data_IF_335935543475
#
_entry.id   IF_335935543475
#
_cell.length_a   1.000
_cell.length_b   1.000
_cell.length_c   1.000
_cell.angle_alpha   90.00
_cell.angle_beta   90.00
_cell.angle_gamma   90.00
#
_symmetry.space_group_name_H-M   'P 1'
#
loop_
_entity.id
_entity.type
_entity.pdbx_description
1 polymer ?
#
# COMPACT_ATOMS: atom_id res chain seq x y z
N UNK A 1 -15.25 79.58 -69.48
CA UNK A 1 -15.96 78.63 -69.49
C UNK A 1 -15.16 77.56 -67.87
N UNK A 2 -16.07 77.68 -66.72
CA UNK A 2 -16.10 77.24 -65.51
C UNK A 2 -16.62 75.81 -66.10
N UNK A 3 -15.22 74.30 -65.37
CA UNK A 3 -15.52 72.91 -65.67
C UNK A 3 -16.23 72.75 -64.22
N UNK A 4 -17.82 72.74 -63.97
CA UNK A 4 -18.37 72.38 -62.53
C UNK A 4 -17.68 70.86 -62.55
N UNK A 5 -17.12 71.10 -61.57
CA UNK A 5 -16.46 69.03 -60.88
C UNK A 5 -17.41 68.75 -60.27
N UNK A 6 -18.82 67.76 -60.65
CA UNK A 6 -19.33 67.32 -59.76
C UNK A 6 -18.73 66.31 -58.51
N UNK A 7 -18.84 66.48 -58.13
CA UNK A 7 -17.98 65.26 -57.16
C UNK A 7 -18.47 63.87 -57.20
N UNK A 8 -17.96 62.72 -57.48
CA UNK A 8 -18.45 61.48 -57.51
C UNK A 8 -19.13 60.87 -56.62
N UNK A 9 -20.66 60.77 -56.69
CA UNK A 9 -21.70 60.07 -56.23
C UNK A 9 -20.99 59.26 -55.06
N UNK A 10 -21.66 59.62 -53.80
CA UNK A 10 -21.01 58.59 -52.56
C UNK A 10 -21.94 57.42 -52.28
N UNK A 11 -22.28 56.70 -53.74
CA UNK A 11 -23.85 55.92 -53.81
C UNK A 11 -23.08 54.14 -53.46
N UNK A 12 -21.83 54.42 -53.81
CA UNK A 12 -20.59 52.88 -53.79
C UNK A 12 -20.50 52.26 -52.41
N UNK A 13 -21.53 53.58 -51.42
CA UNK A 13 -21.18 53.08 -49.49
C UNK A 13 -22.16 52.98 -49.14
N UNK A 14 -23.41 52.57 -49.58
CA UNK A 14 -24.81 52.66 -49.24
C UNK A 14 -25.10 50.91 -49.04
N UNK A 15 -24.36 49.94 -49.85
CA UNK A 15 -24.43 48.47 -49.47
C UNK A 15 -23.22 47.89 -48.99
N UNK A 16 -22.28 48.57 -48.37
CA UNK A 16 -21.52 48.44 -47.12
C UNK A 16 -22.73 47.65 -46.35
N UNK A 17 -22.87 46.79 -46.46
CA UNK A 17 -23.54 45.81 -45.33
C UNK A 17 -22.33 45.56 -43.84
N UNK A 18 -22.75 45.79 -42.73
CA UNK A 18 -21.71 45.61 -41.84
C UNK A 18 -21.67 44.28 -41.41
N UNK A 19 -19.86 43.59 -41.73
CA UNK A 19 -19.93 42.26 -41.63
C UNK A 19 -19.95 41.98 -39.85
N UNK A 20 -20.90 41.12 -40.09
CA UNK A 20 -21.19 40.44 -38.62
C UNK A 20 -19.92 39.36 -38.28
N UNK A 21 -19.96 39.95 -37.47
CA UNK A 21 -18.46 39.25 -36.32
C UNK A 21 -19.17 37.66 -36.48
N UNK A 22 -18.16 37.24 -36.39
CA UNK A 22 -18.22 35.61 -36.80
C UNK A 22 -18.36 35.44 -34.84
N UNK A 23 -19.31 34.79 -34.50
CA UNK A 23 -19.14 34.09 -32.95
C UNK A 23 -17.91 33.97 -32.66
N UNK A 24 -17.23 33.95 -31.35
CA UNK A 24 -15.99 33.61 -30.66
C UNK A 24 -16.33 32.02 -30.69
N UNK A 25 -14.89 31.50 -31.49
CA UNK A 25 -14.69 30.56 -31.66
C UNK A 25 -15.26 29.94 -30.19
N UNK A 26 -15.43 28.98 -29.17
CA UNK A 26 -15.26 28.50 -28.39
C UNK A 26 -14.35 27.55 -28.45
N UNK A 27 -13.49 27.56 -27.54
CA UNK A 27 -12.23 27.50 -27.28
C UNK A 27 -12.24 26.07 -26.64
N UNK A 28 -13.18 25.60 -26.45
CA UNK A 28 -13.56 23.84 -25.76
C UNK A 28 -13.89 23.14 -27.35
N UNK A 29 -12.80 21.83 -27.63
CA UNK A 29 -13.20 20.87 -28.36
C UNK A 29 -14.58 20.27 -28.87
N UNK A 30 -15.39 20.85 -29.52
CA UNK A 30 -16.71 20.66 -29.58
C UNK A 30 -16.73 18.64 -30.40
N UNK A 31 -16.15 18.36 -31.12
CA UNK A 31 -15.80 17.10 -31.72
C UNK A 31 -16.16 15.68 -30.82
N UNK A 32 -17.01 15.21 -31.45
CA UNK A 32 -17.41 13.78 -30.35
C UNK A 32 -16.12 13.04 -30.00
N UNK A 33 -14.82 13.33 -31.11
CA UNK A 33 -14.01 12.70 -30.25
C UNK A 33 -13.16 12.95 -28.84
N UNK A 34 -12.98 13.94 -28.51
CA UNK A 34 -12.96 14.89 -27.35
C UNK A 34 -13.51 14.39 -26.47
N UNK A 35 -14.87 14.47 -26.51
CA UNK A 35 -15.54 13.63 -25.60
C UNK A 35 -15.22 12.46 -25.19
N UNK A 36 -15.18 11.57 -26.22
CA UNK A 36 -15.06 10.14 -26.04
C UNK A 36 -13.36 9.75 -25.08
N UNK A 37 -12.34 10.85 -25.57
CA UNK A 37 -11.21 10.78 -24.91
C UNK A 37 -11.01 11.73 -23.89
N UNK A 38 -12.34 12.53 -23.15
CA UNK A 38 -12.40 12.95 -21.99
C UNK A 38 -12.73 11.63 -20.93
N UNK A 39 -14.10 11.06 -21.79
CA UNK A 39 -14.15 10.48 -20.60
C UNK A 39 -13.30 8.95 -20.32
N UNK A 40 -12.56 8.51 -21.54
CA UNK A 40 -11.45 7.47 -21.33
C UNK A 40 -10.59 8.04 -20.57
N UNK A 41 -9.60 9.10 -20.31
CA UNK A 41 -9.11 9.95 -19.13
C UNK A 41 -9.52 10.18 -17.89
N UNK A 42 -11.01 10.51 -18.11
CA UNK A 42 -11.72 10.44 -16.34
C UNK A 42 -11.86 9.10 -15.98
N UNK A 43 -11.79 7.99 -17.00
CA UNK A 43 -11.78 6.59 -16.28
C UNK A 43 -10.47 6.17 -15.94
N UNK A 44 -9.52 6.27 -16.56
CA UNK A 44 -8.51 5.80 -16.34
C UNK A 44 -7.38 6.77 -15.10
N UNK A 45 -7.62 8.13 -14.56
CA UNK A 45 -7.82 8.47 -13.99
C UNK A 45 -8.13 8.59 -12.56
N UNK A 46 -9.72 8.15 -12.76
CA UNK A 46 -10.38 7.45 -11.40
C UNK A 46 -9.95 5.94 -10.97
N UNK A 47 -9.42 5.29 -12.17
CA UNK A 47 -8.68 4.19 -11.56
C UNK A 47 -7.44 4.16 -10.93
N UNK A 48 -6.86 5.46 -11.47
CA UNK A 48 -5.30 5.30 -10.61
C UNK A 48 -5.03 6.09 -9.44
N UNK A 49 -6.55 7.00 -9.41
CA UNK A 49 -6.82 7.44 -7.97
C UNK A 49 -7.18 6.56 -6.87
N UNK A 50 -7.97 5.55 -7.27
CA UNK A 50 -8.20 4.17 -6.84
C UNK A 50 -7.65 2.97 -5.80
N UNK A 51 -6.75 3.49 -7.31
CA UNK A 51 -5.13 2.21 -6.90
C UNK A 51 -3.96 2.94 -6.15
N UNK A 52 -4.40 4.39 -6.16
CA UNK A 52 -3.65 4.77 -4.98
C UNK A 52 -4.14 5.27 -3.86
N UNK A 53 -5.50 5.42 -3.95
CA UNK A 53 -5.78 5.28 -2.66
C UNK A 53 -5.95 3.96 -1.42
N UNK A 54 -6.16 2.71 -1.86
CA UNK A 54 -5.93 1.80 -1.39
C UNK A 54 -4.32 1.41 -1.35
N UNK A 55 -3.50 2.10 -2.34
CA UNK A 55 -2.26 2.02 -1.49
C UNK A 55 -1.38 3.10 -0.32
N UNK A 56 -2.67 3.72 -0.39
CA UNK A 56 -2.24 4.92 0.77
C UNK A 56 -2.65 4.22 1.81
N UNK A 57 -3.94 3.81 1.52
CA UNK A 57 -4.72 3.00 2.65
C UNK A 57 -4.43 1.61 3.68
N UNK A 58 -3.58 0.83 2.90
CA UNK A 58 -3.25 -0.20 2.92
C UNK A 58 -1.38 0.04 3.84
N UNK A 59 -1.18 1.24 3.87
CA UNK A 59 0.39 1.73 4.40
C UNK A 59 0.20 2.33 5.65
N UNK A 60 -0.59 2.85 5.92
CA UNK A 60 -1.63 3.91 6.84
C UNK A 60 -1.03 2.44 7.91
N UNK A 61 -1.91 1.23 8.40
CA UNK A 61 -1.45 0.25 9.74
C UNK A 61 0.21 0.56 9.72
N UNK A 62 1.03 0.74 9.04
CA UNK A 62 2.17 0.08 8.81
C UNK A 62 3.54 1.43 9.80
N UNK A 63 2.70 2.49 9.41
CA UNK A 63 2.87 3.94 10.13
C UNK A 63 2.29 3.75 11.81
N UNK A 64 1.02 3.41 11.95
CA UNK A 64 0.37 3.29 13.14
C UNK A 64 1.32 2.06 13.76
N UNK A 65 1.70 1.04 13.64
CA UNK A 65 2.22 -0.20 14.34
C UNK A 65 3.62 0.41 14.45
N UNK A 66 4.32 1.06 13.52
CA UNK A 66 5.38 1.32 13.77
C UNK A 66 5.75 2.84 14.88
N UNK A 67 4.56 3.51 14.78
CA UNK A 67 4.77 5.06 15.94
C UNK A 67 4.97 4.16 16.76
N UNK A 68 3.48 3.16 17.01
CA UNK A 68 3.51 2.00 18.63
C UNK A 68 4.75 1.63 19.16
N UNK A 69 5.44 0.87 18.46
CA UNK A 69 6.87 0.46 18.27
C UNK A 69 8.12 1.47 18.66
N UNK A 70 8.31 2.41 18.25
CA UNK A 70 8.90 3.51 18.57
C UNK A 70 8.79 3.87 19.53
N UNK A 71 7.85 4.10 20.36
CA UNK A 71 6.71 4.18 21.55
C UNK A 71 8.03 3.66 22.74
N UNK A 72 8.16 1.97 22.61
CA UNK A 72 8.35 1.63 23.50
C UNK A 72 10.02 1.23 24.17
N UNK A 73 9.65 1.26 25.46
CA UNK A 73 10.90 1.20 25.85
C UNK A 73 11.39 -0.07 26.51
N UNK A 74 12.39 -0.19 26.12
CA UNK A 74 13.14 -2.11 26.18
C UNK A 74 13.29 -2.32 27.11
N UNK A 75 13.54 -0.82 28.73
CA UNK A 75 13.35 -1.21 30.42
C UNK A 75 12.26 -1.58 30.59
N UNK A 76 10.88 -1.45 29.84
CA UNK A 76 10.02 -1.88 30.41
C UNK A 76 9.57 -3.18 30.23
N UNK A 77 9.16 -4.36 31.43
CA UNK A 77 8.59 -5.33 31.23
C UNK A 77 7.93 -6.08 30.67
N UNK A 78 7.04 -5.06 30.01
CA UNK A 78 5.66 -5.72 29.35
C UNK A 78 6.34 -5.13 27.77
N UNK A 79 7.15 -4.55 27.54
CA UNK A 79 7.53 -4.33 26.01
C UNK A 79 8.05 -5.15 25.39
N UNK A 80 7.59 -6.55 25.15
CA UNK A 80 7.50 -7.60 24.59
C UNK A 80 6.26 -8.04 24.34
N UNK A 81 5.20 -8.04 25.34
CA UNK A 81 4.09 -8.42 25.57
C UNK A 81 3.62 -7.35 24.72
N UNK A 82 3.41 -6.18 24.31
CA UNK A 82 2.97 -4.97 23.66
C UNK A 82 3.61 -5.15 22.11
N UNK A 83 4.76 -5.67 22.38
CA UNK A 83 5.73 -6.24 20.51
C UNK A 83 4.50 -7.07 20.15
N UNK A 84 4.27 -7.99 20.57
CA UNK A 84 3.34 -9.20 20.28
C UNK A 84 2.37 -8.47 19.79
N UNK A 85 1.56 -7.74 20.42
CA UNK A 85 0.20 -7.85 20.22
C UNK A 85 0.38 -6.34 19.27
N UNK A 86 1.15 -6.01 19.07
CA UNK A 86 1.32 -4.71 17.39
C UNK A 86 1.75 -5.74 16.89
N UNK A 87 2.17 -6.88 16.51
CA UNK A 87 2.24 -7.59 15.69
C UNK A 87 1.45 -8.44 15.08
N UNK A 88 0.54 -9.42 15.91
CA UNK A 88 -0.54 -9.78 16.07
C UNK A 88 -1.91 -9.10 15.54
N UNK A 89 -1.88 -8.00 15.87
CA UNK A 89 -2.77 -6.64 15.37
C UNK A 89 -2.70 -6.84 13.33
N UNK A 90 -1.42 -6.37 13.25
CA UNK A 90 -0.72 -6.70 11.93
C UNK A 90 -0.87 -7.64 11.44
N UNK A 91 -0.51 -9.02 11.59
CA UNK A 91 -1.00 -10.14 11.06
C UNK A 91 -2.78 -10.49 10.80
N UNK A 92 -2.96 -10.13 12.01
CA UNK A 92 -4.56 -10.18 11.56
C UNK A 92 -5.12 -9.07 10.52
N UNK A 93 -5.00 -8.30 10.19
CA UNK A 93 -4.94 -7.41 9.11
C UNK A 93 -4.62 -7.99 7.68
N UNK A 94 -3.53 -8.81 7.88
CA UNK A 94 -3.07 -9.25 6.62
C UNK A 94 -3.82 -10.47 6.30
N UNK A 95 -4.59 -11.20 7.37
CA UNK A 95 -5.30 -12.42 6.73
C UNK A 95 -5.49 -13.06 8.52
N UNK A 96 -6.95 -12.70 8.66
CA UNK A 96 -7.74 -12.92 9.73
C UNK A 96 -7.53 -14.73 10.19
N UNK A 97 -7.02 -15.80 9.13
CA UNK A 97 -6.76 -16.64 9.41
C UNK A 97 -5.59 -16.71 10.18
N UNK A 98 -4.93 -15.64 10.62
CA UNK A 98 -3.72 -15.43 11.46
C UNK A 98 -3.85 -15.54 13.19
N UNK A 99 -5.23 -14.75 12.99
CA UNK A 99 -5.49 -14.54 14.50
C UNK A 99 -5.21 -15.67 15.63
N UNK A 100 -5.63 -16.92 15.05
CA UNK A 100 -5.49 -18.28 15.97
C UNK A 100 -4.06 -18.52 16.57
N UNK A 101 -2.98 -18.35 15.28
CA UNK A 101 -1.49 -18.40 15.25
C UNK A 101 -0.62 -17.95 16.91
N UNK A 102 0.04 -18.71 17.52
CA UNK A 102 0.66 -18.45 18.68
C UNK A 102 2.10 -19.57 18.73
N UNK A 103 2.78 -18.92 19.43
CA UNK A 103 4.13 -19.78 19.36
C UNK A 103 4.81 -20.10 18.27
N UNK A 104 5.56 -20.94 17.99
CA UNK A 104 6.48 -21.59 16.84
C UNK A 104 5.61 -21.23 14.96
N UNK A 105 4.35 -21.61 15.24
CA UNK A 105 3.46 -21.23 14.36
C UNK A 105 3.39 -19.87 13.88
N UNK A 106 3.17 -18.52 14.66
CA UNK A 106 3.38 -17.38 14.59
C UNK A 106 4.67 -17.05 14.29
N UNK A 107 5.73 -17.56 14.20
CA UNK A 107 6.79 -17.02 14.37
C UNK A 107 7.48 -16.90 13.07
N UNK A 108 6.89 -18.60 12.58
CA UNK A 108 7.20 -18.78 10.98
C UNK A 108 6.14 -18.31 10.14
N UNK A 109 4.77 -17.55 10.49
CA UNK A 109 4.63 -17.13 9.24
C UNK A 109 4.67 -15.58 9.73
N UNK A 110 5.05 -14.98 10.46
CA UNK A 110 6.14 -13.87 10.20
C UNK A 110 7.16 -13.81 9.64
N UNK A 111 8.32 -14.91 9.44
CA UNK A 111 8.97 -15.10 8.64
C UNK A 111 8.43 -15.52 7.05
N UNK A 112 7.46 -15.89 6.88
CA UNK A 112 6.79 -16.02 5.72
C UNK A 112 5.87 -14.79 4.70
N UNK A 113 6.15 -13.86 5.56
CA UNK A 113 5.85 -12.49 4.81
C UNK A 113 7.09 -11.52 4.41
N UNK A 114 8.27 -12.27 5.01
CA UNK A 114 9.09 -11.82 4.09
C UNK A 114 9.66 -11.93 2.94
N UNK A 115 10.16 -11.06 1.94
CA UNK A 115 11.24 -11.10 0.71
C UNK A 115 11.68 -12.32 1.13
N UNK A 116 12.02 -13.38 0.15
CA UNK A 116 12.48 -14.38 -0.07
C UNK A 116 13.88 -13.93 -1.17
N UNK A 117 15.14 -13.06 -0.45
CA UNK A 117 15.83 -12.87 -0.80
C UNK A 117 17.00 -13.56 -1.99
N UNK A 118 17.14 -14.27 -3.54
CA UNK A 118 16.94 -15.69 -3.92
C UNK A 118 18.81 -15.55 -3.53
N UNK A 119 19.22 -14.52 -3.21
CA UNK A 119 20.92 -14.31 -3.08
C UNK A 119 21.66 -14.27 -1.84
N UNK A 120 20.83 -14.78 -0.86
CA UNK A 120 21.73 -15.24 0.46
C UNK A 120 21.34 -16.74 0.88
N UNK A 121 22.44 -17.27 0.02
CA UNK A 121 22.52 -18.94 1.12
C UNK A 121 23.22 -19.01 2.45
N UNK A 122 22.96 -18.10 3.16
CA UNK A 122 23.06 -18.63 4.11
C UNK A 122 22.23 -18.36 4.92
N UNK A 123 21.55 -19.63 6.11
CA UNK A 123 20.54 -19.89 7.08
C UNK A 123 20.20 -18.84 7.86
N UNK A 124 20.33 -17.62 7.84
CA UNK A 124 19.77 -16.88 8.68
C UNK A 124 18.70 -15.86 8.13
N UNK A 125 17.80 -16.48 7.00
CA UNK A 125 16.92 -15.40 6.59
C UNK A 125 15.39 -15.41 7.53
N UNK A 126 15.76 -16.12 8.59
CA UNK A 126 14.70 -15.82 9.90
C UNK A 126 15.41 -14.82 10.67
N UNK A 127 14.52 -13.58 10.44
CA UNK A 127 14.55 -12.33 11.41
C UNK A 127 14.22 -12.09 12.75
N UNK A 128 13.40 -13.59 12.89
CA UNK A 128 12.84 -13.72 13.82
C UNK A 128 14.05 -14.88 14.42
N UNK A 129 15.35 -15.28 14.84
CA UNK A 129 15.99 -16.52 14.99
C UNK A 129 14.72 -17.60 15.95
N UNK A 130 15.76 -18.91 15.90
CA UNK A 130 14.26 -19.66 16.73
C UNK A 130 14.68 -19.43 18.00
N UNK A 131 16.10 -19.15 18.71
CA UNK A 131 16.96 -19.00 20.19
C UNK A 131 15.57 -17.88 20.50
N UNK A 132 16.18 -16.77 20.54
CA UNK A 132 15.36 -15.52 21.10
C UNK A 132 13.69 -15.09 20.22
N UNK A 133 13.11 -16.05 19.40
CA UNK A 133 11.85 -15.93 19.17
C UNK A 133 11.20 -17.21 20.07
N UNK A 134 12.01 -18.19 20.24
CA UNK A 134 11.88 -19.14 21.64
C UNK A 134 11.62 -18.47 23.14
N UNK A 135 12.03 -18.32 23.13
CA UNK A 135 12.47 -17.37 24.50
C UNK A 135 11.22 -16.09 24.95
N UNK A 136 11.19 -15.41 23.92
CA UNK A 136 9.80 -14.59 23.54
C UNK A 136 8.54 -15.21 23.85
N UNK A 137 8.46 -16.32 22.75
CA UNK A 137 6.91 -16.61 22.89
C UNK A 137 7.28 -17.37 24.48
N UNK A 138 7.62 -18.11 24.66
CA UNK A 138 8.09 -19.08 26.41
C UNK A 138 7.56 -17.75 27.42
N UNK A 139 8.26 -16.48 27.24
CA UNK A 139 7.61 -15.29 28.24
C UNK A 139 6.36 -14.86 27.93
N UNK A 140 5.61 -15.09 27.46
CA UNK A 140 4.50 -14.73 27.43
C UNK A 140 3.45 -15.11 27.89
N UNK A 141 4.15 -16.67 27.90
CA UNK A 141 3.44 -17.82 28.49
C UNK A 141 3.39 -17.88 30.13
N UNK A 142 4.69 -17.91 30.50
CA UNK A 142 5.44 -18.25 31.80
C UNK A 142 6.10 -16.90 32.01
N UNK A 143 5.24 -16.20 33.50
CA UNK A 143 5.90 -15.28 34.34
C UNK A 143 7.47 -15.23 34.69
N UNK A 144 7.71 -16.24 35.05
CA UNK A 144 9.25 -16.89 35.66
C UNK A 144 10.11 -16.71 34.61
N UNK A 145 10.00 -16.92 33.34
CA UNK A 145 10.98 -16.91 32.04
C UNK A 145 11.08 -15.22 31.43
N UNK A 146 11.74 -14.82 31.86
CA UNK A 146 12.06 -13.05 31.63
C UNK A 146 13.36 -12.81 30.74
N UNK A 147 12.92 -12.11 29.53
CA UNK A 147 14.04 -11.60 28.48
C UNK A 147 15.04 -10.83 29.16
N UNK A 148 16.29 -10.75 29.00
CA UNK A 148 17.09 -9.62 29.25
C UNK A 148 16.91 -8.35 28.35
N UNK A 149 17.32 -7.14 28.56
CA UNK A 149 17.32 -6.45 28.18
C UNK A 149 17.47 -5.89 26.58
N UNK A 150 18.48 -6.41 26.38
CA UNK A 150 19.50 -6.97 24.84
C UNK A 150 17.92 -7.93 24.16
N UNK A 151 18.14 -8.62 24.89
CA UNK A 151 17.08 -9.48 23.74
C UNK A 151 15.77 -9.01 23.82
N UNK A 152 15.13 -8.42 24.91
CA UNK A 152 13.70 -7.36 24.75
C UNK A 152 13.99 -6.14 23.73
N UNK A 153 15.30 -5.63 23.55
CA UNK A 153 15.78 -4.60 22.57
C UNK A 153 15.82 -5.54 21.23
N UNK A 154 16.70 -6.31 20.90
CA UNK A 154 16.40 -7.12 19.71
C UNK A 154 14.76 -7.91 19.30
N UNK A 155 14.33 -7.72 20.34
CA UNK A 155 13.24 -8.28 19.60
C UNK A 155 12.02 -7.02 18.87
N UNK A 156 12.11 -5.83 19.40
CA UNK A 156 11.56 -4.87 19.18
C UNK A 156 12.20 -4.38 17.94
N UNK A 157 13.50 -4.36 18.06
CA UNK A 157 13.94 -3.81 16.53
C UNK A 157 13.69 -4.88 15.79
N UNK A 158 13.99 -6.20 16.01
CA UNK A 158 13.52 -6.99 14.77
C UNK A 158 12.15 -6.73 14.37
N UNK A 159 11.08 -6.60 15.00
CA UNK A 159 9.86 -6.03 14.82
C UNK A 159 9.56 -4.98 13.99
N UNK A 160 10.22 -4.08 14.30
CA UNK A 160 10.15 -2.87 13.23
C UNK A 160 10.74 -2.90 12.12
N UNK A 161 11.72 -3.71 12.04
CA UNK A 161 12.69 -4.11 10.42
C UNK A 161 11.41 -4.93 10.02
N UNK A 162 10.89 -6.05 10.32
CA UNK A 162 9.63 -6.68 9.84
C UNK A 162 8.80 -5.65 9.25
N UNK A 163 8.17 -4.79 9.95
CA UNK A 163 7.57 -4.19 9.97
C UNK A 163 7.44 -2.94 8.35
N UNK A 164 8.89 -2.67 7.92
CA UNK A 164 9.46 -2.13 7.11
C UNK A 164 9.21 -3.24 6.02
N UNK A 165 9.92 -4.29 6.32
CA UNK A 165 10.36 -5.45 4.85
C UNK A 165 8.97 -6.00 4.23
N UNK A 166 8.01 -6.45 5.12
CA UNK A 166 6.81 -7.73 5.32
C UNK A 166 6.20 -6.76 3.60
N UNK A 167 6.11 -7.81 3.30
CA UNK A 167 5.01 -7.71 1.79
C UNK A 167 3.67 -8.32 1.89
N UNK A 168 2.60 -7.65 1.82
CA UNK A 168 1.39 -7.98 2.10
C UNK A 168 0.79 -8.72 1.40
N UNK A 169 1.71 -9.04 0.10
CA UNK A 169 0.99 -9.85 -1.25
C UNK A 169 1.26 -11.36 -0.90
N UNK A 170 1.82 -12.16 0.22
CA UNK A 170 2.06 -13.03 0.14
C UNK A 170 0.79 -14.26 0.08
N UNK A 171 0.08 -14.39 -0.75
CA UNK A 171 -0.89 -15.89 -1.17
C UNK A 171 -0.73 -16.62 -0.44
N UNK A 172 -0.82 -17.01 0.55
CA UNK A 172 -0.80 -18.50 1.14
C UNK A 172 -1.61 -19.39 0.43
N UNK A 173 -0.47 -20.22 -0.65
CA UNK A 173 -1.54 -21.43 -0.97
C UNK A 173 -1.38 -22.28 0.25
N UNK A 174 -2.47 -22.69 0.34
CA UNK A 174 -2.70 -23.42 1.46
C UNK A 174 -2.13 -25.22 0.86
N UNK A 175 -0.74 -25.45 2.30
CA UNK A 175 -0.40 -26.49 1.67
C UNK A 175 -1.51 -27.43 2.38
N UNK A 176 -1.93 -27.70 1.34
CA UNK A 176 -2.88 -29.35 0.99
C UNK A 176 -2.13 -30.28 0.52
N UNK A 177 -0.90 -30.28 1.88
CA UNK A 177 -0.22 -31.93 1.60
C UNK A 177 0.09 -32.33 3.38
N UNK A 178 -0.83 -32.90 3.63
CA UNK A 178 -1.27 -33.99 4.26
C UNK A 178 -2.21 -34.69 4.94
N UNK A 179 -2.75 -35.37 3.75
CA UNK A 179 -3.73 -36.65 4.53
C UNK A 179 -4.17 -37.59 2.99
N UNK A 180 -3.32 -37.97 2.28
CA UNK A 180 -3.23 -39.09 1.80
C UNK A 180 -2.03 -40.22 1.88
N UNK A 181 -2.03 -40.70 2.71
CA UNK A 181 -1.29 -42.36 3.56
C UNK A 181 -2.00 -42.69 4.29
N UNK A 182 -2.80 -43.69 4.12
CA UNK A 182 -2.84 -44.16 5.30
C UNK A 182 -4.74 -45.32 5.36
N UNK A 183 -4.87 -45.22 4.24
CA UNK A 183 -5.85 -46.57 4.25
C UNK A 183 -5.69 -47.16 3.02
N UNK A 184 -5.04 -47.95 2.86
CA UNK A 184 -5.23 -49.37 2.11
C UNK A 184 -4.14 -50.57 2.77
N UNK A 185 -4.73 -51.30 3.67
CA UNK A 185 -4.46 -52.80 3.93
C UNK A 185 -5.52 -53.03 5.26
N UNK A 186 -6.67 -53.91 4.66
CA UNK A 186 -7.17 -54.64 5.23
C UNK A 186 -8.24 -55.52 4.14
#
# INVERSE_FOLDING_TARGET
MAVEHTPPSTYILRELHDVTIPDSVSWFPQTIGWKILGVALLLVALYLAYRLALRWWNNRYRKEALKELMVLDARDKNSTERTFKVLKVVLRYLDSGNAKLFGQAYVNRLNAYLPVNADTSTKSNAFFTDEVSGLWMQSLIDPKVRLTFEQRLEVIQTAMMWLKLHKPDVQTKPNVQATTEGQDNV
#
